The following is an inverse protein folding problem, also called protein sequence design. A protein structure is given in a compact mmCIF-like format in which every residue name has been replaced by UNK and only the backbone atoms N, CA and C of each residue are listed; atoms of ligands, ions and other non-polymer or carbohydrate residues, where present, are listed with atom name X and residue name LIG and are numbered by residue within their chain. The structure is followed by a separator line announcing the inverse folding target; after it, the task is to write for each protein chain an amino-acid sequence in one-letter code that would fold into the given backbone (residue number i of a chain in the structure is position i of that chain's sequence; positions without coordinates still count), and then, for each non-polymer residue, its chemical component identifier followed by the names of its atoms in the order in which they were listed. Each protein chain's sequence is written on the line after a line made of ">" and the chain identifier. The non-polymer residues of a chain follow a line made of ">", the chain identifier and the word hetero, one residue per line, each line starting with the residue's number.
data_IF_842338557555
#
_entry.id   IF_842338557555
#
_cell.length_a   1.000
_cell.length_b   1.000
_cell.length_c   1.000
_cell.angle_alpha   90.00
_cell.angle_beta   90.00
_cell.angle_gamma   90.00
#
_symmetry.space_group_name_H-M   'P 1'
#
loop_
_entity.id
_entity.type
_entity.pdbx_description
1 polymer ?
#
# COMPACT_ATOMS: atom_id res chain seq x y z
N UNK A 1 10.70 4.70 12.44
CA UNK A 1 11.00 4.41 11.08
C UNK A 1 9.62 4.41 10.44
N UNK A 2 9.46 4.57 9.22
CA UNK A 2 8.42 4.72 8.27
C UNK A 2 8.09 3.37 8.02
N UNK A 3 7.10 2.77 7.97
CA UNK A 3 6.61 1.72 7.49
C UNK A 3 5.51 1.57 6.55
N UNK A 4 5.58 1.03 5.10
CA UNK A 4 4.96 1.12 4.36
C UNK A 4 4.20 -0.41 3.67
N UNK A 5 3.38 -0.49 2.59
CA UNK A 5 2.71 -1.61 2.89
C UNK A 5 2.75 -1.98 1.18
N UNK A 6 2.85 -2.97 0.44
CA UNK A 6 2.90 -2.81 -1.18
C UNK A 6 2.00 -4.64 -1.20
N UNK A 7 0.91 -4.34 -1.12
CA UNK A 7 -0.72 -5.37 -1.48
C UNK A 7 -0.19 -5.75 -3.46
N UNK A 8 -0.64 -7.16 -3.80
CA UNK A 8 -0.45 -7.55 -5.24
C UNK A 8 -1.77 -8.05 -4.92
N UNK A 9 -2.40 -7.43 -6.11
CA UNK A 9 -3.93 -7.69 -6.41
C UNK A 9 -4.36 -7.57 -7.93
N UNK A 10 -3.26 -7.70 -8.45
CA UNK A 10 -3.39 -7.78 -10.27
C UNK A 10 -3.51 -8.92 -10.91
N UNK A 11 -4.37 -9.88 -9.97
CA UNK A 11 -4.95 -10.86 -10.70
C UNK A 11 -3.48 -11.96 -11.25
N UNK A 12 -3.77 -13.17 -10.86
CA UNK A 12 -2.85 -14.15 -11.57
C UNK A 12 -4.12 -15.45 -11.96
N UNK A 13 -4.15 -15.46 -13.51
CA UNK A 13 -4.68 -16.43 -13.93
C UNK A 13 -4.06 -18.12 -13.45
N UNK A 14 -4.97 -18.36 -12.27
CA UNK A 14 -4.75 -20.31 -11.62
C UNK A 14 -5.66 -20.38 -13.10
N UNK A 15 -5.08 -21.91 -13.21
CA UNK A 15 -5.79 -22.50 -14.38
C UNK A 15 -7.25 -22.84 -14.66
N UNK A 16 -8.08 -22.56 -13.27
CA UNK A 16 -9.48 -22.61 -13.25
C UNK A 16 -10.68 -21.94 -12.34
N UNK A 17 -9.88 -20.77 -11.43
CA UNK A 17 -10.76 -19.39 -11.54
C UNK A 17 -9.62 -18.45 -10.77
N UNK A 18 -9.91 -17.44 -11.99
CA UNK A 18 -9.63 -16.57 -11.49
C UNK A 18 -9.25 -15.18 -9.97
N UNK A 19 -8.68 -15.16 -9.67
CA UNK A 19 -9.01 -14.64 -7.79
C UNK A 19 -9.42 -12.81 -7.92
N UNK A 20 -10.05 -12.81 -7.58
CA UNK A 20 -10.68 -11.44 -7.25
C UNK A 20 -11.01 -10.50 -6.10
N UNK A 21 -10.08 -9.78 -6.14
CA UNK A 21 -9.75 -9.07 -4.68
C UNK A 21 -10.78 -8.30 -4.25
N UNK A 22 -12.49 -8.26 -5.23
CA UNK A 22 -13.58 -7.57 -4.74
C UNK A 22 -14.37 -8.89 -3.76
N UNK A 23 -13.88 -9.83 -3.97
CA UNK A 23 -14.89 -11.21 -3.15
C UNK A 23 -15.26 -10.62 -1.59
N UNK A 24 -16.63 -10.34 -1.59
CA UNK A 24 -17.06 -10.22 0.09
C UNK A 24 -16.38 -11.10 1.25
N UNK A 25 -16.01 -10.14 1.95
CA UNK A 25 -15.65 -10.75 3.60
C UNK A 25 -16.10 -10.29 4.63
N UNK A 26 -17.38 -10.23 5.39
CA UNK A 26 -18.34 -10.08 5.77
C UNK A 26 -19.13 -8.61 5.26
N UNK A 27 -19.39 -7.78 6.02
CA UNK A 27 -19.24 -6.30 5.67
C UNK A 27 -18.59 -5.39 4.44
N UNK A 28 -17.39 -6.05 4.06
CA UNK A 28 -16.51 -5.32 3.58
C UNK A 28 -15.86 -6.57 2.48
N UNK A 29 -15.00 -6.32 1.75
CA UNK A 29 -14.35 -7.07 0.89
C UNK A 29 -12.91 -7.32 0.57
N UNK A 30 -12.03 -8.21 0.30
CA UNK A 30 -11.01 -8.72 0.55
C UNK A 30 -9.76 -7.68 0.47
N UNK A 31 -9.96 -6.69 -0.14
CA UNK A 31 -8.53 -5.99 -0.60
C UNK A 31 -9.13 -4.69 0.36
N UNK A 32 -10.45 -4.42 0.77
CA UNK A 32 -10.83 -3.18 1.60
C UNK A 32 -10.32 -3.96 3.08
N UNK A 33 -10.58 -5.03 3.58
CA UNK A 33 -9.87 -5.84 5.12
C UNK A 33 -8.73 -5.13 5.01
N UNK A 34 -8.12 -5.88 4.07
CA UNK A 34 -6.25 -5.83 4.57
C UNK A 34 -5.56 -4.36 4.70
N UNK A 35 -6.15 -3.74 3.73
CA UNK A 35 -6.07 -1.86 3.51
C UNK A 35 -6.26 -1.54 5.02
N UNK A 36 -7.43 -1.71 5.45
CA UNK A 36 -7.85 -1.26 6.81
C UNK A 36 -7.07 -1.88 8.02
N UNK A 37 -6.88 -2.98 7.97
CA UNK A 37 -6.45 -3.61 8.78
C UNK A 37 -4.43 -3.13 9.04
N UNK A 38 -4.01 -2.97 7.87
CA UNK A 38 -2.98 -2.15 7.95
C UNK A 38 -2.64 -0.86 8.36
N UNK A 39 -3.48 -0.02 7.90
CA UNK A 39 -3.64 0.96 8.33
C UNK A 39 -3.97 1.19 9.71
N UNK A 40 -4.82 0.55 10.17
CA UNK A 40 -5.23 1.04 11.56
C UNK A 40 -3.59 -0.52 12.56
N UNK A 41 -2.96 -0.83 11.53
CA UNK A 41 -1.94 -1.38 12.26
C UNK A 41 -0.69 -0.47 12.06
N UNK A 42 -1.06 0.78 11.96
CA UNK A 42 -0.24 2.09 11.64
C UNK A 42 0.83 2.22 10.52
N UNK A 43 0.35 1.41 9.42
CA UNK A 43 0.87 1.20 8.57
C UNK A 43 0.70 2.04 7.14
N UNK A 44 1.73 3.08 6.75
CA UNK A 44 1.70 4.22 6.20
C UNK A 44 3.06 4.52 5.04
N UNK A 45 3.09 4.94 3.86
CA UNK A 45 1.70 5.00 2.77
C UNK A 45 1.53 3.20 2.12
N UNK A 46 0.44 2.65 1.68
CA UNK A 46 0.12 1.56 1.40
C UNK A 46 0.13 1.68 -0.72
N UNK A 47 0.69 0.99 -0.83
CA UNK A 47 0.56 0.48 -2.26
C UNK A 47 0.27 -0.66 -2.86
N UNK A 48 -1.00 -0.12 -3.60
CA UNK A 48 -1.77 -1.77 -4.02
C UNK A 48 -1.23 -1.68 -5.77
N UNK A 49 -0.88 -3.00 -6.33
CA UNK A 49 -0.93 -3.44 -7.81
C UNK A 49 -1.81 -3.85 -8.08
N UNK A 50 -2.45 -3.53 -9.43
CA UNK A 50 -4.11 -3.71 -9.56
C UNK A 50 -3.29 -3.43 -11.73
N UNK A 51 -4.48 -5.11 -11.95
CA UNK A 51 -4.08 -5.52 -13.12
C UNK A 51 -5.85 -5.82 -13.61
N UNK A 52 -5.85 -7.34 -13.29
CA UNK A 52 -7.29 -7.60 -14.02
C UNK A 52 -8.07 -6.52 -13.09
N UNK A 53 -9.30 -6.27 -13.75
CA UNK A 53 -10.66 -5.41 -13.22
C UNK A 53 -9.17 -4.40 -12.47
N UNK A 54 -8.54 -3.70 -13.06
CA UNK A 54 -8.09 -2.36 -12.68
C UNK A 54 -8.91 -1.37 -11.71
N UNK A 55 -9.65 -1.14 -12.81
CA UNK A 55 -10.64 0.23 -13.03
C UNK A 55 -11.62 -0.15 -11.60
N UNK A 56 -12.31 -1.28 -11.40
CA UNK A 56 -13.28 -1.85 -10.09
C UNK A 56 -12.51 -1.28 -9.13
N UNK A 57 -11.53 -2.06 -8.79
CA UNK A 57 -10.43 -2.45 -7.53
C UNK A 57 -10.15 -0.71 -7.37
N UNK A 58 -9.23 -0.11 -8.03
CA UNK A 58 -9.10 1.31 -7.54
C UNK A 58 -10.42 1.75 -7.63
N UNK A 59 -11.33 1.70 -8.38
CA UNK A 59 -12.37 3.15 -7.87
C UNK A 59 -12.89 2.32 -6.25
N UNK A 60 -13.31 0.93 -6.52
CA UNK A 60 -13.72 0.85 -4.79
C UNK A 60 -12.95 1.27 -3.71
N UNK A 61 -11.44 1.50 -3.87
CA UNK A 61 -10.63 1.43 -3.12
C UNK A 61 -10.05 3.11 -2.76
N UNK A 62 -10.80 3.77 -3.60
CA UNK A 62 -10.47 5.64 -4.11
C UNK A 62 -10.69 6.13 -3.36
N UNK A 63 -11.38 5.77 -1.57
CA UNK A 63 -11.49 6.65 -0.81
C UNK A 63 -10.54 6.62 0.58
N UNK A 64 -9.38 5.53 0.17
CA UNK A 64 -8.93 4.52 1.29
C UNK A 64 -7.34 5.61 1.01
N UNK A 65 -7.48 6.28 0.85
CA UNK A 65 -6.10 7.31 0.05
C UNK A 65 -5.05 5.73 0.38
N UNK A 66 -5.20 5.53 -0.57
CA UNK A 66 -3.53 4.35 -1.29
C UNK A 66 -3.52 4.84 -2.79
N UNK A 67 -2.15 3.88 -2.87
CA UNK A 67 -1.38 4.33 -4.04
C UNK A 67 -1.72 3.31 -4.78
N UNK A 68 -2.46 3.58 -6.05
CA UNK A 68 -2.62 2.69 -7.16
C UNK A 68 -2.24 2.57 -8.40
N UNK A 69 -1.10 1.13 -8.51
CA UNK A 69 0.23 1.00 -9.32
C UNK A 69 -0.72 0.11 -10.50
N UNK A 70 -0.85 0.20 -11.62
CA UNK A 70 -1.31 -1.09 -12.52
C UNK A 70 -0.35 -1.52 -13.25
N UNK A 71 -0.19 -2.76 -13.40
CA UNK A 71 0.47 -3.51 -13.86
C UNK A 71 0.02 -4.25 -15.39
N UNK A 72 0.28 -3.33 -16.25
CA UNK A 72 -0.35 -3.89 -17.65
C UNK A 72 -0.34 -5.04 -18.22
N UNK A 73 1.16 -5.92 -18.13
CA UNK A 73 1.21 -7.17 -18.39
C UNK A 73 1.06 -7.86 -17.28
N UNK A 74 -0.24 -8.50 -16.48
CA UNK A 74 -0.52 -8.63 -15.24
C UNK A 74 -0.33 -10.88 -15.69
N UNK A 75 -1.26 -10.33 -16.73
CA UNK A 75 -1.49 -12.00 -18.07
C UNK A 75 -0.40 -12.34 -18.39
N UNK A 76 1.16 -11.65 -18.38
CA UNK A 76 2.06 -12.52 -18.95
C UNK A 76 3.13 -12.39 -18.18
N UNK A 77 3.32 -11.99 -16.87
CA UNK A 77 4.30 -11.63 -15.96
C UNK A 77 3.98 -12.29 -14.58
N UNK A 78 4.73 -13.29 -13.92
CA UNK A 78 4.77 -14.09 -12.59
C UNK A 78 4.24 -12.98 -11.67
N UNK A 79 3.57 -13.37 -10.83
CA UNK A 79 3.21 -12.28 -9.34
C UNK A 79 4.46 -11.72 -8.89
N UNK A 80 6.00 -12.04 -8.93
CA UNK A 80 7.03 -11.53 -8.51
C UNK A 80 7.12 -10.26 -9.13
N UNK A 81 6.97 -9.77 -10.42
CA UNK A 81 7.20 -8.85 -11.48
C UNK A 81 6.23 -7.79 -10.47
N UNK A 82 4.88 -7.84 -10.42
CA UNK A 82 4.01 -7.22 -8.92
C UNK A 82 4.49 -7.01 -7.69
N UNK A 83 5.31 -7.54 -7.28
CA UNK A 83 5.77 -7.53 -5.89
C UNK A 83 7.29 -6.37 -6.64
N UNK A 84 7.94 -6.48 -7.57
CA UNK A 84 9.12 -5.92 -7.54
C UNK A 84 8.51 -4.15 -8.06
N UNK A 85 7.80 -3.87 -9.18
CA UNK A 85 7.15 -3.00 -9.48
C UNK A 85 6.53 -1.94 -8.28
N UNK A 86 6.06 -2.82 -7.09
CA UNK A 86 5.07 -1.84 -5.95
C UNK A 86 6.69 -1.60 -4.77
N UNK A 87 7.80 -2.68 -5.05
CA UNK A 87 9.14 -2.35 -4.01
C UNK A 87 9.56 -0.82 -4.67
N UNK A 88 10.07 -1.24 -5.68
CA UNK A 88 10.49 0.06 -6.40
C UNK A 88 9.86 1.42 -6.20
N UNK A 89 8.73 1.84 -6.62
CA UNK A 89 8.07 2.64 -6.15
C UNK A 89 7.87 3.29 -4.68
N UNK A 90 8.11 1.91 -3.56
CA UNK A 90 8.29 2.13 -2.32
C UNK A 90 9.78 2.32 -1.61
N UNK A 91 10.59 2.34 -1.95
CA UNK A 91 11.70 2.23 -1.60
C UNK A 91 12.09 3.82 -0.72
N UNK A 92 11.81 4.61 -1.97
CA UNK A 92 12.73 5.85 -1.38
C UNK A 92 11.48 6.26 -0.26
N UNK A 93 10.15 5.90 0.28
CA UNK A 93 9.53 6.53 0.62
C UNK A 93 9.42 5.60 2.31
N UNK A 94 10.10 4.31 2.64
CA UNK A 94 9.72 3.56 3.21
C UNK A 94 10.98 3.35 3.93
N UNK A 95 11.41 2.73 5.62
CA UNK A 95 12.38 2.36 5.80
C UNK A 95 12.00 0.84 5.52
N UNK A 96 10.82 0.50 6.14
CA UNK A 96 10.42 -1.34 5.94
C UNK A 96 9.09 -1.28 5.24
N UNK A 97 8.88 -2.25 4.37
CA UNK A 97 7.82 -2.47 4.00
C UNK A 97 7.03 -4.33 4.25
N UNK A 98 5.53 -4.01 4.74
CA UNK A 98 5.00 -5.34 4.24
C UNK A 98 4.87 -5.53 3.31
N UNK A 99 4.65 -7.41 2.73
CA UNK A 99 4.59 -7.93 1.43
C UNK A 99 3.55 -8.48 1.26
N UNK A 100 2.16 -8.69 0.97
CA UNK A 100 1.39 -9.73 0.89
C UNK A 100 0.79 -9.68 -0.46
N UNK A 101 0.22 -10.92 -0.63
CA UNK A 101 -0.74 -10.79 -1.99
C UNK A 101 -2.43 -10.75 -1.63
N UNK A 102 -3.18 -10.08 -2.20
CA UNK A 102 -4.27 -9.84 -1.94
C UNK A 102 -5.52 -11.02 -1.32
N UNK A 103 -4.85 -12.02 -1.10
CA UNK A 103 -5.81 -13.21 -0.90
C UNK A 103 -5.51 -13.36 0.93
N UNK A 104 -5.09 -12.52 1.69
CA UNK A 104 -5.11 -12.99 3.28
C UNK A 104 -5.44 -11.91 3.98
N UNK A 105 -7.29 -11.49 3.61
CA UNK A 105 -7.49 -10.62 4.36
C UNK A 105 -8.30 -10.32 5.58
N UNK A 106 -7.53 -11.76 6.39
CA UNK A 106 -8.38 -11.89 7.61
C UNK A 106 -7.25 -11.92 8.88
N UNK A 107 -6.06 -11.37 8.96
CA UNK A 107 -4.91 -11.28 9.55
C UNK A 107 -5.13 -10.02 10.76
N UNK A 108 -4.64 -9.90 11.85
CA UNK A 108 -4.96 -8.60 13.23
C UNK A 108 -4.23 -7.75 13.00
N UNK A 109 -4.40 -6.63 13.13
CA UNK A 109 -3.83 -5.42 13.42
C UNK A 109 -2.91 -5.91 14.12
N UNK A 110 -2.92 -6.84 15.85
CA UNK A 110 -1.92 -6.69 16.58
C UNK A 110 -0.82 -7.90 16.14
N UNK A 111 -1.24 -8.64 15.36
CA UNK A 111 0.43 -8.83 14.45
C UNK A 111 0.66 -8.41 13.70
N UNK A 112 0.59 -7.26 12.73
CA UNK A 112 0.76 -5.99 12.07
C UNK A 112 1.82 -5.39 13.14
N UNK A 113 1.28 -4.79 14.04
CA UNK A 113 1.99 -3.94 15.50
C UNK A 113 3.17 -5.16 16.05
N UNK A 114 2.96 -6.54 16.43
CA UNK A 114 3.85 -7.32 16.96
C UNK A 114 5.48 -7.40 16.23
N UNK A 115 5.14 -7.19 14.70
CA UNK A 115 6.00 -7.37 13.66
C UNK A 115 6.61 -6.43 13.50
N UNK A 116 6.14 -5.23 13.68
CA UNK A 116 6.64 -3.90 13.37
C UNK A 116 7.54 -3.42 14.79
N UNK A 117 7.41 -4.37 15.82
CA UNK A 117 8.52 -4.07 17.41
C UNK A 117 9.95 -4.79 16.75
N UNK A 118 9.84 -5.63 16.10
CA UNK A 118 11.30 -6.60 15.40
C UNK A 118 12.34 -5.43 15.10
N UNK A 119 13.47 -5.83 15.24
CA UNK A 119 14.73 -4.73 14.87
C UNK A 119 15.23 -5.98 13.77
N UNK A 120 14.62 -7.02 13.58
CA UNK A 120 15.32 -8.49 12.09
C UNK A 120 14.76 -7.55 10.53
N UNK A 121 15.77 -7.56 10.07
CA UNK A 121 15.28 -7.11 8.33
C UNK A 121 14.52 -7.81 7.61
N UNK A 122 14.16 -9.26 7.98
CA UNK A 122 12.89 -9.85 7.10
C UNK A 122 12.33 -10.43 8.96
N UNK A 123 11.22 -10.00 9.24
CA UNK A 123 9.98 -10.46 9.95
C UNK A 123 8.98 -11.32 9.14
N UNK A 124 9.00 -12.65 9.36
CA UNK A 124 7.58 -13.23 9.13
C UNK A 124 6.92 -13.89 10.54
N UNK A 125 5.31 -13.80 10.48
CA UNK A 125 4.32 -14.16 11.05
C UNK A 125 4.00 -15.33 11.50
N UNK A 126 4.17 -16.31 12.44
CA UNK A 126 3.65 -17.71 12.77
C UNK A 126 2.56 -18.14 13.48
N UNK A 127 2.01 -19.02 13.20
CA UNK A 127 1.07 -20.02 13.46
C UNK A 127 1.20 -21.25 13.60
N UNK A 128 1.15 -22.22 14.60
CA UNK A 128 1.16 -23.49 14.63
C UNK A 128 2.30 -23.93 13.78
N UNK A 129 3.65 -23.47 13.81
CA UNK A 129 4.35 -23.67 13.27
C UNK A 129 4.89 -23.30 11.53
N UNK A 130 3.46 -22.46 11.13
CA UNK A 130 3.67 -22.44 9.42
C UNK A 130 3.48 -21.05 9.04
N UNK A 131 4.83 -20.63 8.66
CA UNK A 131 4.85 -19.11 8.21
C UNK A 131 3.96 -18.31 7.46
N UNK A 132 3.11 -17.22 7.49
CA UNK A 132 2.34 -16.46 6.72
C UNK A 132 2.34 -14.90 6.07
N UNK A 133 1.52 -14.53 6.17
CA UNK A 133 1.15 -13.10 5.70
C UNK A 133 0.54 -12.15 6.88
N UNK A 134 1.02 -11.03 6.74
CA UNK A 134 2.22 -10.33 5.52
C UNK A 134 3.95 -10.45 6.14
N UNK A 135 4.53 -10.42 5.24
CA UNK A 135 6.02 -10.80 5.29
C UNK A 135 6.41 -9.60 5.31
N UNK A 136 7.47 -8.47 6.72
CA UNK A 136 7.89 -7.30 6.56
C UNK A 136 9.55 -7.63 6.28
N UNK A 137 9.76 -6.68 5.78
CA UNK A 137 11.57 -6.48 5.17
C UNK A 137 11.50 -5.09 5.06
N UNK A 138 13.07 -5.35 5.54
CA UNK A 138 13.93 -3.51 5.39
C UNK A 138 13.92 -3.12 4.02
N UNK A 139 14.17 -1.62 4.36
CA UNK A 139 14.64 -1.21 2.80
C UNK A 139 15.94 -1.79 1.87
N UNK A 140 16.87 -2.28 3.25
CA UNK A 140 18.24 -3.16 2.47
C UNK A 140 17.66 -4.24 2.08
N UNK A 141 16.88 -4.97 2.74
CA UNK A 141 15.86 -6.49 1.58
C UNK A 141 15.13 -6.29 0.69
N UNK A 142 15.07 -4.93 0.50
CA UNK A 142 14.08 -4.57 -0.94
C UNK A 142 14.99 -4.84 -2.03
N UNK A 143 16.65 -4.32 -1.64
CA UNK A 143 17.51 -4.17 -3.17
C UNK A 143 17.71 -5.42 -3.38
N UNK A 144 18.08 -6.62 -2.96
CA UNK A 144 17.95 -7.68 -2.48
C UNK A 144 16.69 -8.49 -3.48
N UNK A 145 15.45 -8.30 -3.34
CA UNK A 145 14.34 -8.63 -3.75
C UNK A 145 14.08 -8.37 -5.32
N UNK A 146 14.59 -6.61 -5.63
CA UNK A 146 13.97 -6.53 -7.23
C UNK A 146 15.29 -6.98 -7.79
N UNK A 147 16.44 -6.63 -7.50
CA UNK A 147 17.34 -7.15 -7.96
C UNK A 147 17.39 -9.02 -8.63
N UNK A 148 16.70 -9.73 -7.55
CA UNK A 148 16.95 -11.17 -7.74
C UNK A 148 16.37 -11.83 -9.29
N UNK A 149 17.16 -12.65 -9.52
CA UNK A 149 17.03 -12.99 -11.05
C UNK A 149 16.82 -14.68 -11.07
N UNK A 150 16.47 -15.51 -9.97
CA UNK A 150 16.81 -16.67 -9.36
C UNK A 150 15.08 -17.32 -9.75
N UNK A 151 14.59 -18.33 -9.75
CA UNK A 151 13.34 -19.61 -9.01
C UNK A 151 12.70 -18.86 -7.78
N UNK A 152 11.33 -19.28 -8.18
CA UNK A 152 10.53 -19.38 -7.01
C UNK A 152 10.02 -17.92 -6.34
N UNK A 153 10.30 -17.03 -7.15
CA UNK A 153 9.94 -15.58 -7.29
C UNK A 153 10.31 -14.56 -5.48
N UNK A 154 9.25 -14.45 -4.75
CA UNK A 154 9.79 -13.75 -3.68
C UNK A 154 10.00 -14.96 -2.15
N UNK A 155 9.86 -15.97 -2.40
CA UNK A 155 9.92 -16.94 -1.45
C UNK A 155 11.62 -17.05 -1.73
N UNK A 156 12.05 -17.37 -2.95
CA UNK A 156 13.46 -17.25 -3.64
C UNK A 156 14.09 -16.36 -2.93
N UNK A 157 13.98 -15.12 -3.39
CA UNK A 157 14.84 -14.27 -3.18
C UNK A 157 14.54 -13.75 -1.53
N UNK A 158 13.68 -13.71 -0.87
CA UNK A 158 13.88 -13.92 0.61
C UNK A 158 14.74 -14.71 1.28
N UNK A 159 15.16 -15.89 0.68
CA UNK A 159 15.66 -17.13 1.35
C UNK A 159 17.36 -16.48 0.49
N UNK A 160 17.51 -16.26 -0.59
CA UNK A 160 19.08 -15.45 -0.42
C UNK A 160 19.02 -14.47 0.14
N UNK A 161 17.98 -13.58 0.33
CA UNK A 161 18.03 -12.18 1.33
C UNK A 161 18.64 -12.84 2.94
N UNK A 162 18.01 -14.03 2.98
CA UNK A 162 18.24 -14.54 4.97
C UNK A 162 19.88 -14.79 4.73
N UNK A 163 20.41 -14.74 3.86
CA UNK A 163 21.97 -15.15 3.73
C UNK A 163 22.83 -14.11 4.37
N UNK A 164 22.24 -12.94 4.34
CA UNK A 164 23.12 -11.84 4.56
C UNK A 164 22.33 -10.73 5.33
N UNK A 165 20.97 -11.35 5.61
CA UNK A 165 20.21 -10.20 6.43
C UNK A 165 19.39 -11.16 7.70
N UNK A 166 19.23 -10.45 9.07
CA UNK A 166 18.20 -11.11 10.23
C UNK A 166 17.31 -11.23 9.76
N UNK A 167 16.93 -12.95 9.54
CA UNK A 167 15.54 -13.50 9.72
C UNK A 167 15.27 -12.96 10.98
N UNK A 168 13.59 -13.10 11.52
CA UNK A 168 13.00 -13.32 12.44
C UNK A 168 11.77 -14.32 12.26
N UNK A 169 11.61 -14.87 12.99
CA UNK A 169 10.01 -15.63 12.83
C UNK A 169 8.96 -15.36 14.23
N UNK A 170 8.56 -14.47 14.05
CA UNK A 170 7.73 -14.11 15.25
C UNK A 170 6.14 -15.32 15.32
N UNK A 171 6.04 -15.44 16.93
CA UNK A 171 4.94 -16.51 16.89
C UNK A 171 3.80 -15.31 17.00
N UNK A 172 2.39 -15.87 16.96
CA UNK A 172 1.35 -14.82 16.62
C UNK A 172 0.09 -15.58 17.15
N UNK A 173 -0.73 -15.60 18.04
CA UNK A 173 -2.57 -16.02 17.97
C UNK A 173 -2.85 -15.69 16.89
N UNK A 174 -2.39 -16.00 15.78
CA UNK A 174 -3.38 -15.17 14.33
C UNK A 174 -3.33 -16.37 13.50
N UNK A 175 -4.48 -17.11 13.22
CA UNK A 175 -4.52 -18.13 12.10
C UNK A 175 -5.00 -17.18 10.71
N UNK A 176 -5.49 -16.32 11.08
CA UNK A 176 -5.57 -15.60 9.74
C UNK A 176 -4.86 -15.03 8.79
N UNK A 177 -3.46 -15.48 9.43
CA UNK A 177 -1.83 -14.96 8.28
C UNK A 177 -1.67 -16.04 7.66
N UNK A 178 -2.42 -17.54 7.62
CA UNK A 178 -2.27 -18.32 6.46
C UNK A 178 -3.37 -18.66 5.91
N UNK A 179 -4.88 -17.79 6.63
CA UNK A 179 -6.09 -18.18 5.78
C UNK A 179 -6.35 -17.52 4.87
N UNK A 180 -5.98 -18.08 3.21
CA UNK A 180 -6.33 -17.85 1.92
C UNK A 180 -8.29 -17.62 2.13
N UNK A 181 -8.42 -16.50 1.27
CA UNK A 181 -9.18 -16.61 0.60
C UNK A 181 -9.65 -16.24 -0.81
N UNK A 182 -9.76 -17.30 -1.89
CA UNK A 182 -10.06 -17.42 -3.01
C UNK A 182 -11.73 -17.41 -3.89
N UNK A 183 -11.93 -17.93 -2.63
CA UNK A 183 -13.49 -18.02 -3.90
C UNK A 183 -14.77 -17.96 -2.64
N UNK A 184 -15.44 -17.37 -2.94
CA UNK A 184 -16.86 -16.64 -2.17
C UNK A 184 -17.45 -18.49 -1.50
N UNK A 185 -16.78 -19.62 -1.72
CA UNK A 185 -17.16 -20.68 -0.64
C UNK A 185 -16.25 -21.14 0.63
N UNK A 186 -15.04 -19.53 0.56
CA UNK A 186 -13.93 -19.86 1.22
C UNK A 186 -14.63 -19.45 2.70
N UNK A 187 -14.57 -20.12 3.87
CA UNK A 187 -15.53 -19.59 5.06
C UNK A 187 -14.18 -18.72 5.97
N UNK A 188 -14.99 -17.86 6.23
CA UNK A 188 -14.34 -16.82 7.17
C UNK A 188 -15.32 -16.36 8.02
N UNK A 189 -16.36 -16.72 8.41
CA UNK A 189 -16.98 -16.43 9.52
C UNK A 189 -16.93 -16.09 10.63
N UNK A 190 -16.24 -17.25 10.97
CA UNK A 190 -15.50 -17.28 12.34
C UNK A 190 -14.54 -16.42 12.79
N UNK A 191 -13.75 -16.36 11.72
CA UNK A 191 -12.65 -15.12 11.57
C UNK A 191 -13.08 -13.66 11.83
N UNK A 192 -14.04 -13.76 11.05
CA UNK A 192 -14.89 -12.03 10.85
C UNK A 192 -15.23 -12.14 12.67
N UNK A 193 -16.43 -12.99 12.64
CA UNK A 193 -16.92 -13.04 14.20
C UNK A 193 -16.16 -12.74 15.46
N UNK A 194 -14.83 -13.06 15.42
CA UNK A 194 -13.91 -12.25 16.41
C UNK A 194 -13.23 -11.76 15.80
N UNK A 195 -13.10 -10.87 15.34
CA UNK A 195 -12.57 -9.66 14.75
C UNK A 195 -14.31 -8.49 14.77
N UNK A 196 -15.18 -9.06 15.25
CA UNK A 196 -16.34 -7.88 15.26
C UNK A 196 -15.39 -6.95 15.39
N UNK A 197 -16.02 -5.91 14.30
CA UNK A 197 -15.55 -4.44 14.30
C UNK A 197 -15.98 -3.31 15.43
N UNK A 198 -15.01 -3.49 16.12
CA UNK A 198 -14.62 -2.57 17.76
C UNK A 198 -15.30 -1.24 16.79
N UNK A 199 -16.15 -0.56 17.68
CA UNK A 199 -16.16 1.22 17.24
C UNK A 199 -15.01 1.45 17.69
N UNK A 200 -14.00 2.20 16.26
CA UNK A 200 -12.81 2.96 16.75
C UNK A 200 -12.94 4.73 16.56
N UNK A 201 -12.77 5.54 17.42
CA UNK A 201 -12.81 6.80 17.26
C UNK A 201 -11.92 6.95 16.05
N UNK A 202 -11.88 7.97 15.23
CA UNK A 202 -11.43 8.52 13.98
C UNK A 202 -11.05 9.73 14.20
N UNK A 203 -10.31 10.28 14.56
CA UNK A 203 -9.60 12.13 14.43
C UNK A 203 -9.15 12.38 13.20
N UNK A 204 -9.84 13.04 12.39
CA UNK A 204 -9.31 13.74 11.60
C UNK A 204 -9.08 15.41 11.08
N UNK A 205 -7.76 15.60 11.33
CA UNK A 205 -7.13 16.83 11.35
C UNK A 205 -7.38 17.47 9.88
N UNK A 206 -7.92 18.56 9.89
CA UNK A 206 -7.99 19.53 8.74
C UNK A 206 -7.49 20.79 9.12
N UNK A 207 -6.95 21.79 8.20
CA UNK A 207 -6.55 23.10 8.61
C UNK A 207 -7.97 23.98 7.85
N UNK A 208 -8.62 25.08 8.40
CA UNK A 208 -9.91 25.61 8.21
C UNK A 208 -9.62 27.20 8.71
N UNK A 209 -10.10 28.06 7.15
CA UNK A 209 -10.81 29.43 7.95
C UNK A 209 -11.96 29.62 7.81
N UNK A 210 -12.73 29.55 6.61
CA UNK A 210 -13.98 29.54 6.57
C UNK A 210 -14.91 28.02 6.33
N UNK A 211 -13.94 27.52 5.42
CA UNK A 211 -14.15 25.72 5.11
C UNK A 211 -12.54 25.43 5.01
N UNK A 212 -12.60 23.64 5.28
CA UNK A 212 -11.71 23.23 5.07
C UNK A 212 -10.80 23.10 3.89
N UNK A 213 -9.67 23.96 3.77
CA UNK A 213 -8.48 24.16 3.02
C UNK A 213 -7.68 22.79 2.64
N UNK A 214 -7.18 22.82 3.71
CA UNK A 214 -5.87 21.52 3.90
C UNK A 214 -6.57 20.06 5.00
N UNK A 215 -6.19 19.05 4.33
CA UNK A 215 -6.28 17.88 5.03
C UNK A 215 -5.69 16.92 4.49
N UNK A 216 -5.46 15.21 5.02
CA UNK A 216 -4.91 14.44 4.87
C UNK A 216 -4.55 14.16 3.80
N UNK A 217 -5.80 14.02 2.44
CA UNK A 217 -6.29 13.91 1.60
C UNK A 217 -5.36 14.79 0.59
N UNK A 218 -5.14 16.81 0.90
CA UNK A 218 -4.46 17.38 0.44
C UNK A 218 -3.15 17.07 0.85
N UNK A 219 -2.62 17.11 1.88
CA UNK A 219 -1.27 15.96 2.08
C UNK A 219 -0.56 15.39 1.28
N UNK A 220 -1.57 14.10 1.27
CA UNK A 220 -1.56 13.12 0.53
C UNK A 220 -1.25 13.17 -1.05
N UNK A 221 -2.05 14.24 -1.57
CA UNK A 221 -1.59 14.59 -3.22
C UNK A 221 -0.31 15.26 -3.30
N UNK A 222 -0.12 15.87 -2.77
CA UNK A 222 1.40 17.10 -2.52
C UNK A 222 2.56 15.92 -2.20
N UNK A 223 2.06 15.17 -1.42
CA UNK A 223 3.12 14.36 -1.43
C UNK A 223 3.63 13.23 -2.56
N UNK A 224 2.71 12.96 -3.17
CA UNK A 224 2.67 12.01 -4.33
C UNK A 224 2.93 12.64 -5.34
N UNK A 225 2.72 14.21 -5.58
CA UNK A 225 3.34 15.30 -6.52
C UNK A 225 4.72 15.53 -6.56
N UNK A 226 5.12 15.49 -5.40
CA UNK A 226 6.92 15.64 -5.05
C UNK A 226 7.46 14.45 -5.36
N UNK A 227 6.58 13.28 -5.22
CA UNK A 227 7.52 11.79 -5.39
C UNK A 227 7.01 11.48 -6.87
N UNK A 228 6.29 11.36 -7.58
CA UNK A 228 6.09 11.64 -8.98
C UNK A 228 6.96 12.46 -9.78
N UNK A 229 7.23 13.62 -9.20
CA UNK A 229 7.37 14.77 -10.25
C UNK A 229 6.57 14.92 -10.93
N UNK A 230 4.97 14.78 -10.64
CA UNK A 230 4.06 14.87 -11.78
C UNK A 230 2.38 14.87 -11.13
N UNK A 231 2.06 16.26 -10.78
CA UNK A 231 0.55 16.61 -10.78
C UNK A 231 -0.67 15.59 -11.36
N UNK A 232 -0.02 15.61 -13.16
CA UNK A 232 -1.01 14.53 -13.26
C UNK A 232 -1.17 12.84 -12.93
N UNK A 233 0.18 12.77 -12.92
CA UNK A 233 0.59 11.05 -12.00
C UNK A 233 -0.50 10.90 -10.94
N UNK A 234 0.16 11.83 -10.14
CA UNK A 234 -0.52 12.24 -8.61
C UNK A 234 -2.14 11.68 -8.58
N UNK A 235 -2.67 12.77 -9.50
CA UNK A 235 -3.99 12.95 -9.56
C UNK A 235 -4.56 11.69 -10.24
N UNK A 236 -4.19 10.75 -11.07
CA UNK A 236 -4.59 9.19 -11.74
C UNK A 236 -4.54 8.10 -10.36
N UNK A 237 -3.27 8.57 -9.53
CA UNK A 237 -3.07 7.22 -8.32
C UNK A 237 -4.04 7.69 -7.47
N UNK A 238 -4.43 8.54 -7.45
CA UNK A 238 -5.44 9.13 -6.53
C UNK A 238 -7.12 9.02 -6.69
N UNK A 239 -7.12 8.73 -8.05
CA UNK A 239 -8.50 8.69 -8.68
C UNK A 239 -9.74 10.11 -8.84
N UNK A 240 -8.32 11.44 -8.82
CA UNK A 240 -9.47 12.69 -8.88
C UNK A 240 -8.53 13.09 -10.43
N UNK A 241 -9.63 13.82 -10.84
CA UNK A 241 -9.41 14.77 -12.01
C UNK A 241 -8.36 15.81 -11.84
N UNK A 242 -7.43 16.07 -12.68
CA UNK A 242 -6.81 17.28 -12.89
C UNK A 242 -6.96 18.60 -12.64
N UNK A 243 -8.49 18.95 -12.72
CA UNK A 243 -8.83 20.12 -12.58
C UNK A 243 -8.79 20.18 -10.82
N UNK A 244 -9.41 18.82 -10.37
CA UNK A 244 -9.71 18.86 -9.01
C UNK A 244 -8.59 18.95 -8.13
N UNK A 245 -7.03 18.28 -8.37
CA UNK A 245 -5.86 18.66 -7.68
C UNK A 245 -5.67 19.92 -8.04
N UNK A 246 -5.54 20.74 -9.07
CA UNK A 246 -5.41 21.76 -9.23
C UNK A 246 -6.25 23.18 -8.47
N UNK A 247 -7.33 22.86 -8.30
CA UNK A 247 -8.25 23.63 -7.65
C UNK A 247 -8.15 22.84 -6.07
N UNK A 248 -7.47 22.08 -6.02
CA UNK A 248 -7.00 21.58 -4.37
C UNK A 248 -5.75 22.42 -3.81
N UNK A 249 -4.67 22.86 -4.40
CA UNK A 249 -3.54 22.99 -4.62
C UNK A 249 -3.85 24.67 -4.38
N UNK A 250 -4.40 25.00 -5.59
CA UNK A 250 -4.46 26.76 -5.19
C UNK A 250 -5.49 27.26 -4.29
N UNK A 251 -6.23 26.15 -3.99
CA UNK A 251 -6.71 26.81 -2.60
C UNK A 251 -6.09 26.90 -1.19
N UNK A 252 -5.19 25.39 -1.28
CA UNK A 252 -4.39 25.47 -0.27
C UNK A 252 -3.35 26.59 0.06
N UNK A 253 -2.64 26.73 -1.29
CA UNK A 253 -1.80 28.05 -1.39
C UNK A 253 -2.28 29.25 -1.03
N UNK A 254 -3.42 29.55 -1.55
CA UNK A 254 -4.09 31.03 -1.40
C UNK A 254 -4.74 31.14 0.26
N UNK A 255 -4.81 30.14 0.96
CA UNK A 255 -4.73 30.29 2.23
C UNK A 255 -3.66 30.34 3.10
N UNK A 256 -2.69 29.68 2.73
CA UNK A 256 -1.55 30.27 3.31
C UNK A 256 -0.81 30.94 2.81
N UNK A 257 -1.07 31.62 1.73
CA UNK A 257 -0.57 32.33 1.62
C UNK A 257 1.00 32.43 1.46
N UNK A 258 1.63 31.05 0.80
CA UNK A 258 2.66 31.03 -0.14
C UNK A 258 2.89 29.68 -0.59
N UNK A 259 3.39 29.53 -2.13
CA UNK A 259 3.63 28.78 -2.81
C UNK A 259 3.93 27.00 -1.91
N UNK A 260 3.13 25.71 -2.23
CA UNK A 260 3.45 24.39 -1.92
C UNK A 260 4.27 23.89 -2.86
N UNK A 261 3.87 24.03 -4.12
CA UNK A 261 4.41 23.86 -5.10
C UNK A 261 5.14 24.29 -6.63
N UNK A 262 6.58 24.15 -6.83
CA UNK A 262 7.44 25.01 -7.96
C UNK A 262 6.83 23.55 -8.94
N UNK A 263 5.94 24.40 -10.39
CA UNK A 263 5.65 23.68 -11.19
C UNK A 263 6.25 24.71 -12.60
N UNK A 264 7.00 23.87 -13.07
CA UNK A 264 7.39 24.17 -14.65
C UNK A 264 6.57 23.43 -15.57
N UNK A 265 6.22 24.10 -16.38
CA UNK A 265 5.62 23.97 -17.65
C UNK A 265 6.61 23.25 -18.63
N UNK A 266 5.93 22.02 -19.12
CA UNK A 266 7.24 21.30 -19.81
C UNK A 266 6.92 21.76 -21.68
N UNK A 267 8.23 21.43 -22.42
CA UNK A 267 7.91 21.66 -23.75
C UNK A 267 7.65 19.78 -24.06
N UNK A 268 8.54 19.50 -24.58
CA UNK A 268 8.56 18.36 -25.24
C UNK A 268 8.94 16.95 -24.34
N UNK A 269 9.14 17.25 -23.20
CA UNK A 269 9.63 16.53 -22.01
C UNK A 269 9.16 16.35 -20.98
N UNK A 270 7.91 16.65 -20.77
CA UNK A 270 6.93 16.97 -20.18
C UNK A 270 7.10 18.31 -18.72
N UNK A 271 6.13 18.34 -18.15
CA UNK A 271 5.93 19.36 -17.45
C UNK A 271 6.31 18.56 -15.54
N UNK A 272 7.03 19.13 -15.30
CA UNK A 272 7.95 19.10 -13.95
C UNK A 272 6.91 19.70 -12.85
N UNK A 273 6.84 19.04 -11.53
CA UNK A 273 6.08 19.48 -10.14
C UNK A 273 6.87 19.10 -9.32
N UNK A 274 7.45 19.99 -8.04
CA UNK A 274 7.95 19.91 -7.10
C UNK A 274 7.71 20.32 -5.76
N UNK A 275 7.63 20.16 -4.13
CA UNK A 275 7.41 20.97 -3.40
C UNK A 275 8.58 22.19 -3.16
N UNK A 276 8.17 22.81 -3.00
CA UNK A 276 8.95 24.40 -2.60
C UNK A 276 9.49 23.93 -0.65
N UNK A 277 10.73 24.71 -0.56
CA UNK A 277 11.44 24.70 0.72
C UNK A 277 9.92 24.78 1.77
N UNK A 278 8.93 25.90 1.67
CA UNK A 278 8.21 25.99 2.76
C UNK A 278 6.97 24.74 2.69
N UNK A 279 6.93 24.18 1.29
CA UNK A 279 5.84 22.82 0.79
C UNK A 279 6.48 21.60 1.91
N UNK A 280 7.85 21.55 1.79
CA UNK A 280 8.91 20.25 2.92
C UNK A 280 8.03 20.53 4.06
N UNK A 281 8.80 21.63 4.50
CA UNK A 281 8.59 22.35 5.96
C UNK A 281 7.24 21.94 6.17
N UNK A 282 6.03 22.99 5.52
CA UNK A 282 4.39 22.55 6.34
C UNK A 282 4.33 20.52 6.01
N UNK A 283 4.76 20.15 5.24
CA UNK A 283 4.33 18.32 5.55
C UNK A 283 4.87 17.59 6.29
N UNK A 284 5.92 17.75 7.13
CA UNK A 284 6.96 17.79 8.66
C UNK A 284 6.08 17.99 9.01
#
# INVERSE_FOLDING_TARGET
>A
LRTGAVIVAAGHKSRNTPFNPLLPVGDSTVIRRIIITLKRGGVSPIVVITGDKADEIEKHISNLQVICLRNEQYDKVQMFFSICMGLNYIEDLCDRVFVLPAKFPVFLKETVQQMMKSDADIVRPVFDGYRGHPVLVSSGVLRTIVSFQGENGLRGALRQAAESFKEEDIPVEDQGIIQAIETEGDSCADFIKKQQIQIHPRIQLGLERNDVFFNAQTAHFLQLTSHTGSMQTACKQMHMSYTKGWKTLREAEKQLGFPLLFSQSGGSDGGFSKLTPKGEEFLK
#
